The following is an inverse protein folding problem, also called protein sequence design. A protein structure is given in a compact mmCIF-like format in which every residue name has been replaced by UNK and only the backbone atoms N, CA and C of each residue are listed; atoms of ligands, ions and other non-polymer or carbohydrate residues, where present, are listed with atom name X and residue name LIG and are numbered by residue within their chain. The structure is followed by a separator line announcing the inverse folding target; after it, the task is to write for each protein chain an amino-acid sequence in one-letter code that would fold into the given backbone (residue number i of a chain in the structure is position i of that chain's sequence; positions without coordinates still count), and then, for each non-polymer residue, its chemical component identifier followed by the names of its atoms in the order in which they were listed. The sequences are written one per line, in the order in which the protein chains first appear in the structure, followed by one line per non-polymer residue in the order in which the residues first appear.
data_IF_975596891063
#
_entry.id   IF_975596891063
#
_cell.length_a   1.000
_cell.length_b   1.000
_cell.length_c   1.000
_cell.angle_alpha   90.00
_cell.angle_beta   90.00
_cell.angle_gamma   90.00
#
_symmetry.space_group_name_H-M   'P 1'
#
loop_
_entity.id
_entity.type
_entity.pdbx_description
1 polymer ?
#
# COMPACT_ATOMS: atom_id res chain seq x y z
N UNK A 1 15.15 -12.01 75.10
CA UNK A 1 16.02 -11.58 73.96
C UNK A 1 15.69 -13.04 73.18
N UNK A 2 14.60 -13.03 72.59
CA UNK A 2 14.57 -14.16 71.78
C UNK A 2 14.25 -13.42 70.00
N UNK A 3 15.25 -13.63 69.75
CA UNK A 3 15.61 -13.24 67.98
C UNK A 3 15.22 -14.32 67.60
N UNK A 4 13.64 -14.04 66.69
CA UNK A 4 13.32 -15.20 65.84
C UNK A 4 13.84 -14.68 64.55
N UNK A 5 14.72 -15.90 64.38
CA UNK A 5 15.51 -15.99 62.79
C UNK A 5 14.53 -16.47 61.60
N UNK A 6 14.11 -15.30 60.99
CA UNK A 6 13.27 -15.58 59.17
C UNK A 6 14.01 -16.33 58.71
N UNK A 7 14.12 -17.47 58.80
CA UNK A 7 14.74 -18.95 57.41
C UNK A 7 14.10 -18.01 56.12
N UNK A 8 14.58 -17.51 55.47
CA UNK A 8 14.10 -17.01 53.94
C UNK A 8 13.78 -18.30 53.31
N UNK A 9 12.86 -18.87 52.72
CA UNK A 9 12.55 -20.26 51.70
C UNK A 9 13.61 -20.11 50.58
N UNK A 10 14.59 -20.95 50.33
CA UNK A 10 15.40 -20.89 49.07
C UNK A 10 14.56 -20.75 47.96
N UNK A 11 12.95 -21.26 47.73
CA UNK A 11 12.03 -20.70 47.29
C UNK A 11 12.13 -18.83 46.62
N UNK A 12 11.80 -18.51 47.48
CA UNK A 12 11.54 -16.92 47.67
C UNK A 12 13.10 -16.32 46.59
N UNK A 13 14.50 -16.59 47.51
CA UNK A 13 15.66 -16.07 46.84
C UNK A 13 15.63 -16.92 45.22
N UNK A 14 15.39 -18.06 44.87
CA UNK A 14 15.07 -18.59 43.21
C UNK A 14 13.91 -17.47 42.56
N UNK A 15 12.61 -17.04 42.80
CA UNK A 15 11.98 -16.67 42.20
C UNK A 15 12.54 -14.92 42.10
N UNK A 16 12.84 -14.29 43.28
CA UNK A 16 14.34 -13.05 43.36
C UNK A 16 15.13 -13.28 42.18
N UNK A 17 15.76 -14.14 42.10
CA UNK A 17 17.07 -14.13 41.01
C UNK A 17 16.37 -14.25 39.64
N UNK A 18 15.12 -15.47 39.08
CA UNK A 18 14.40 -15.33 37.92
C UNK A 18 13.81 -14.05 37.96
N UNK A 19 13.33 -12.89 38.38
CA UNK A 19 12.89 -12.19 38.50
C UNK A 19 13.42 -11.41 37.83
N UNK A 20 15.20 -11.03 38.83
CA UNK A 20 16.15 -10.15 38.60
C UNK A 20 16.82 -10.59 37.12
N UNK A 21 17.12 -11.03 37.04
CA UNK A 21 17.46 -11.77 35.54
C UNK A 21 16.46 -11.58 34.65
N UNK A 22 15.09 -12.11 34.63
CA UNK A 22 13.94 -11.33 33.49
C UNK A 22 14.19 -10.13 33.17
N UNK A 23 14.29 -8.91 34.50
CA UNK A 23 14.29 -7.63 34.44
C UNK A 23 15.36 -7.04 33.53
N UNK A 24 16.71 -7.82 34.10
CA UNK A 24 18.24 -7.40 33.18
C UNK A 24 17.83 -7.76 31.90
N UNK A 25 17.15 -9.16 31.24
CA UNK A 25 17.15 -9.33 30.27
C UNK A 25 15.46 -8.44 29.23
N UNK A 26 15.51 -7.82 30.03
CA UNK A 26 14.26 -6.96 29.55
C UNK A 26 14.77 -5.31 29.44
N UNK A 27 16.06 -5.42 30.60
CA UNK A 27 16.60 -3.59 30.28
C UNK A 27 18.14 -4.15 29.20
N UNK A 28 18.10 -4.98 29.00
CA UNK A 28 19.32 -5.30 27.76
C UNK A 28 18.46 -5.16 26.80
N UNK A 29 17.45 -5.76 26.40
CA UNK A 29 17.19 -5.49 24.89
C UNK A 29 16.35 -4.43 24.72
N UNK A 30 17.01 -3.59 23.91
CA UNK A 30 17.00 -2.36 23.79
C UNK A 30 15.63 -2.60 22.73
N UNK A 31 14.38 -1.86 22.74
CA UNK A 31 13.55 -1.77 21.53
C UNK A 31 13.98 -1.34 20.49
N UNK A 32 14.19 -1.86 19.52
CA UNK A 32 14.43 -1.47 18.48
C UNK A 32 14.06 -0.13 17.80
N UNK A 33 14.53 0.61 18.40
CA UNK A 33 14.26 2.40 18.24
C UNK A 33 14.89 2.19 16.62
N UNK A 34 14.56 2.62 15.70
CA UNK A 34 15.28 3.13 14.52
C UNK A 34 16.80 3.97 14.47
N UNK A 35 17.61 3.17 15.04
CA UNK A 35 18.78 4.02 15.92
C UNK A 35 19.68 4.12 15.12
N UNK A 36 19.39 4.50 13.37
CA UNK A 36 20.31 4.72 12.15
C UNK A 36 19.65 5.40 11.60
N UNK A 37 18.37 6.45 12.12
CA UNK A 37 18.15 7.46 11.21
C UNK A 37 18.42 8.45 12.07
N UNK A 38 19.22 9.51 10.96
CA UNK A 38 19.58 10.62 11.29
C UNK A 38 18.07 12.04 11.07
N UNK A 39 18.20 12.53 12.61
CA UNK A 39 16.89 13.36 12.54
C UNK A 39 17.31 14.38 12.49
N UNK A 40 18.65 14.94 12.64
CA UNK A 40 19.05 16.42 12.67
C UNK A 40 19.45 16.59 11.05
N UNK A 41 19.66 15.72 10.18
CA UNK A 41 19.94 16.18 8.93
C UNK A 41 18.86 15.96 8.40
N UNK A 42 17.52 15.50 8.31
CA UNK A 42 16.12 15.35 7.43
C UNK A 42 16.07 16.78 6.64
N UNK A 43 15.35 15.78 5.26
CA UNK A 43 14.80 16.80 4.05
C UNK A 43 13.82 16.90 4.06
N UNK A 44 13.15 18.10 3.98
CA UNK A 44 11.76 18.47 4.40
C UNK A 44 11.16 19.12 3.07
N UNK A 45 10.54 18.76 2.28
CA UNK A 45 9.85 18.99 0.78
C UNK A 45 8.44 19.46 1.10
N UNK A 46 8.28 20.56 0.49
CA UNK A 46 6.37 21.23 0.76
C UNK A 46 6.16 20.91 -0.80
N UNK A 47 4.66 20.22 -0.84
CA UNK A 47 4.17 20.70 -1.57
C UNK A 47 2.52 21.72 -1.50
N UNK A 48 1.80 21.93 -2.52
CA UNK A 48 0.51 22.98 -2.66
C UNK A 48 -0.30 22.53 -1.05
N UNK A 49 -0.99 23.25 -0.38
CA UNK A 49 -1.67 23.99 0.69
C UNK A 49 -3.06 22.94 -0.23
N UNK A 50 -3.63 22.51 1.22
CA UNK A 50 -4.78 21.78 1.01
C UNK A 50 -4.56 20.78 -0.17
N UNK A 51 -3.94 19.72 -0.60
CA UNK A 51 -3.46 18.94 -2.00
C UNK A 51 -3.88 17.24 -1.66
N UNK A 52 -3.42 17.74 0.04
CA UNK A 52 -3.04 16.08 0.86
C UNK A 52 -1.90 15.60 0.44
N UNK A 53 -1.05 16.45 -0.09
CA UNK A 53 0.65 16.14 -0.62
C UNK A 53 1.42 15.60 0.51
N UNK A 54 1.74 14.03 0.13
CA UNK A 54 2.47 13.31 1.00
C UNK A 54 1.25 12.23 1.27
N UNK A 55 -0.26 12.03 0.77
CA UNK A 55 -1.07 10.80 0.97
C UNK A 55 -0.30 9.62 0.55
N UNK A 56 0.73 9.52 -0.73
CA UNK A 56 1.51 8.48 -0.83
C UNK A 56 2.90 8.85 -1.43
N UNK A 57 4.00 8.57 -1.19
CA UNK A 57 5.65 8.74 -0.67
C UNK A 57 5.99 7.25 -1.89
N UNK A 58 7.03 7.71 -2.66
CA UNK A 58 7.60 6.46 -2.75
C UNK A 58 9.03 7.48 -3.47
N UNK A 59 10.22 6.59 -2.97
CA UNK A 59 11.49 6.47 -3.62
C UNK A 59 11.74 6.57 -5.11
N UNK A 60 12.29 7.00 -5.79
CA UNK A 60 12.32 6.23 -7.55
C UNK A 60 13.67 6.88 -7.85
N UNK A 61 14.77 6.08 -8.17
CA UNK A 61 15.93 6.35 -8.85
C UNK A 61 15.33 5.61 -10.34
N UNK A 62 16.28 7.01 -10.95
CA UNK A 62 16.62 6.45 -12.84
C UNK A 62 17.87 6.92 -12.93
N UNK A 63 18.79 6.19 -13.48
CA UNK A 63 20.29 6.37 -13.82
C UNK A 63 20.37 7.00 -12.57
N UNK A 64 20.93 7.98 -12.90
CA UNK A 64 21.77 8.79 -11.62
C UNK A 64 20.72 9.91 -10.43
N UNK A 65 19.61 10.21 -11.23
CA UNK A 65 18.78 10.47 -10.79
C UNK A 65 18.28 10.16 -9.36
N UNK A 66 18.31 10.80 -8.47
CA UNK A 66 17.17 9.91 -7.18
C UNK A 66 15.92 10.93 -7.40
N UNK A 67 15.17 10.46 -6.94
CA UNK A 67 13.63 11.57 -6.98
C UNK A 67 12.88 10.30 -5.54
N UNK A 68 12.20 11.99 -5.17
CA UNK A 68 10.94 11.77 -4.03
C UNK A 68 9.91 11.63 -4.81
N UNK A 69 8.89 10.98 -5.28
CA UNK A 69 8.18 10.94 -5.59
C UNK A 69 6.77 11.14 -4.82
N UNK A 70 5.71 11.86 -4.70
CA UNK A 70 4.36 12.46 -3.51
C UNK A 70 3.37 12.54 -4.60
N UNK A 71 2.20 12.18 -4.04
CA UNK A 71 1.15 11.68 -4.63
C UNK A 71 0.18 12.92 -3.64
N UNK A 72 -0.59 13.55 -4.42
CA UNK A 72 -1.60 15.07 -3.68
C UNK A 72 -3.21 14.50 -4.38
N UNK A 73 -4.00 13.55 -3.79
CA UNK A 73 -4.86 12.95 -4.42
C UNK A 73 -6.34 14.36 -4.54
N UNK A 74 -6.00 14.78 -4.23
CA UNK A 74 -6.76 16.38 -4.12
C UNK A 74 -6.39 17.65 -4.55
N UNK A 75 -5.08 17.74 -5.28
CA UNK A 75 -4.27 18.63 -5.86
C UNK A 75 -5.57 18.89 -7.54
N UNK A 76 -5.69 20.66 -7.12
CA UNK A 76 -6.28 21.04 -8.30
C UNK A 76 -5.41 20.81 -9.61
N UNK A 77 -5.67 21.01 -10.54
CA UNK A 77 -5.43 21.18 -12.20
C UNK A 77 -5.43 22.87 -12.16
N UNK A 78 -4.21 23.07 -12.90
CA UNK A 78 -4.09 24.07 -13.84
C UNK A 78 -4.99 24.83 -14.27
N UNK A 79 -5.75 23.59 -14.85
CA UNK A 79 -6.57 23.16 -16.61
C UNK A 79 -8.29 23.80 -15.40
N UNK A 80 -9.12 24.84 -15.98
CA UNK A 80 -10.43 25.02 -15.49
C UNK A 80 -11.47 24.29 -15.54
N UNK A 81 -11.40 23.36 -16.40
CA UNK A 81 -12.34 22.09 -16.53
C UNK A 81 -12.75 20.80 -15.45
N UNK A 82 -11.73 20.86 -14.82
CA UNK A 82 -11.78 19.62 -13.82
C UNK A 82 -11.37 20.00 -12.25
N UNK A 83 -12.52 18.99 -11.32
CA UNK A 83 -12.29 19.79 -9.99
C UNK A 83 -11.09 18.79 -9.18
N UNK A 84 -10.19 19.20 -8.65
CA UNK A 84 -9.59 18.50 -7.79
C UNK A 84 -9.29 17.41 -8.18
N UNK A 85 -8.62 16.76 -9.89
CA UNK A 85 -7.95 15.14 -9.99
C UNK A 85 -7.21 14.64 -9.23
N UNK A 86 -6.83 15.56 -8.77
CA UNK A 86 -5.13 15.10 -7.80
C UNK A 86 -4.09 15.28 -8.99
N UNK A 87 -2.80 14.96 -8.50
CA UNK A 87 -1.93 15.24 -8.81
C UNK A 87 -0.36 14.32 -8.49
N UNK A 88 0.72 14.26 -8.93
CA UNK A 88 1.69 13.82 -8.57
C UNK A 88 2.72 14.52 -8.99
N UNK A 89 3.60 14.71 -7.82
CA UNK A 89 4.80 15.42 -8.48
C UNK A 89 5.96 14.86 -7.53
N UNK A 90 7.33 15.18 -8.62
CA UNK A 90 8.58 14.84 -8.84
C UNK A 90 9.38 15.94 -7.68
N UNK A 91 10.26 15.30 -6.78
CA UNK A 91 10.80 16.22 -6.12
C UNK A 91 12.51 15.85 -6.29
N UNK A 92 13.53 16.39 -6.36
CA UNK A 92 14.83 16.25 -6.71
C UNK A 92 15.34 15.63 -5.34
N UNK A 93 15.92 14.97 -4.59
CA UNK A 93 16.45 14.21 -3.81
C UNK A 93 17.76 15.19 -3.48
N UNK A 94 18.81 15.35 -4.46
CA UNK A 94 20.24 15.83 -4.99
C UNK A 94 20.07 17.12 -4.93
N UNK A 95 18.73 17.92 -5.15
CA UNK A 95 18.90 19.52 -5.37
C UNK A 95 19.18 20.32 -4.60
N UNK A 96 19.92 20.99 -4.53
CA UNK A 96 20.27 22.66 -3.34
C UNK A 96 18.98 22.95 -3.16
N UNK A 97 17.87 22.85 -4.38
CA UNK A 97 16.58 23.96 -3.99
C UNK A 97 15.12 22.55 -3.95
N UNK A 98 15.00 22.29 -2.58
CA UNK A 98 13.90 21.10 -2.92
C UNK A 98 12.41 21.06 -3.03
N UNK A 99 12.20 21.95 -4.11
CA UNK A 99 11.19 22.08 -5.36
C UNK A 99 10.81 20.50 -5.46
N UNK A 100 9.42 20.76 -5.54
CA UNK A 100 8.72 19.87 -6.16
C UNK A 100 7.86 20.16 -7.43
N UNK A 101 8.00 19.68 -8.32
CA UNK A 101 7.14 20.02 -9.83
C UNK A 101 6.21 18.75 -10.08
N UNK A 102 4.86 19.10 -10.52
CA UNK A 102 4.20 18.03 -11.18
C UNK A 102 5.00 17.52 -12.21
N UNK A 103 4.47 15.98 -12.11
CA UNK A 103 4.95 15.44 -12.62
C UNK A 103 3.23 14.87 -14.10
N UNK A 104 4.03 15.30 -15.36
CA UNK A 104 3.06 14.83 -16.40
C UNK A 104 2.00 13.23 -16.18
N UNK A 105 0.84 13.43 -15.48
CA UNK A 105 0.19 12.94 -15.57
C UNK A 105 -0.82 13.14 -17.05
N UNK A 106 -0.58 12.25 -17.98
CA UNK A 106 -1.21 12.72 -19.11
C UNK A 106 -2.47 13.22 -19.10
N UNK A 107 -2.91 13.90 -20.43
CA UNK A 107 -4.57 14.77 -20.75
C UNK A 107 -5.30 14.13 -19.91
N UNK A 108 -6.08 14.17 -19.31
CA UNK A 108 -7.37 14.05 -18.60
C UNK A 108 -8.21 13.03 -19.17
N UNK A 109 -8.70 11.96 -19.13
CA UNK A 109 -9.71 10.76 -19.91
C UNK A 109 -10.53 11.60 -20.45
N UNK A 110 -10.87 11.43 -21.46
CA UNK A 110 -11.81 12.33 -22.55
C UNK A 110 -12.48 11.21 -22.95
N UNK A 111 -12.02 10.43 -22.81
CA UNK A 111 -13.12 9.00 -23.72
C UNK A 111 -12.31 7.81 -23.01
N UNK A 112 -13.39 6.89 -22.47
CA UNK A 112 -13.04 5.26 -22.10
C UNK A 112 -14.40 4.56 -22.70
N UNK A 113 -13.71 3.19 -23.70
CA UNK A 113 -14.36 2.21 -24.44
C UNK A 113 -15.71 3.17 -24.74
N UNK A 114 -17.05 2.10 -25.16
CA UNK A 114 -17.66 2.36 -25.63
C UNK A 114 -19.07 2.53 -24.60
N UNK A 115 -18.77 2.33 -23.47
CA UNK A 115 -19.88 2.04 -22.26
C UNK A 115 -19.33 3.13 -21.15
N UNK A 116 -18.16 3.82 -21.12
CA UNK A 116 -17.63 4.20 -19.91
C UNK A 116 -17.76 5.84 -20.41
N UNK A 117 -18.60 6.61 -19.19
CA UNK A 117 -17.89 8.20 -19.54
C UNK A 117 -17.17 8.65 -18.61
N UNK A 118 -15.67 9.45 -18.96
CA UNK A 118 -15.15 9.71 -18.85
C UNK A 118 -14.63 10.84 -17.41
N UNK A 119 -14.94 10.34 -16.48
CA UNK A 119 -15.13 11.35 -15.29
C UNK A 119 -13.73 11.62 -14.37
N UNK A 120 -13.48 12.67 -14.56
CA UNK A 120 -12.26 13.44 -13.88
C UNK A 120 -12.21 14.05 -12.70
N UNK A 121 -13.02 14.63 -12.36
CA UNK A 121 -13.99 15.44 -11.24
C UNK A 121 -13.58 14.35 -10.09
N UNK A 122 -12.65 14.95 -8.79
CA UNK A 122 -12.30 13.93 -7.75
C UNK A 122 -12.18 12.78 -7.70
N UNK A 123 -11.73 12.59 -8.81
CA UNK A 123 -10.64 10.95 -9.43
C UNK A 123 -9.66 10.46 -8.45
N UNK A 124 -8.91 11.58 -7.33
CA UNK A 124 -7.78 10.68 -6.29
C UNK A 124 -6.69 10.44 -6.70
N UNK A 125 -6.60 11.51 -8.24
CA UNK A 125 -5.21 10.59 -8.53
C UNK A 125 -3.71 10.54 -7.72
N UNK A 126 -2.97 9.89 -7.86
CA UNK A 126 -2.01 9.62 -6.66
C UNK A 126 -2.37 9.31 -5.04
N UNK A 127 -3.68 8.47 -5.09
CA UNK A 127 -4.02 7.80 -3.85
C UNK A 127 -2.98 6.86 -3.47
N UNK A 128 -2.36 5.93 -4.76
CA UNK A 128 -1.40 4.96 -4.71
C UNK A 128 -0.75 5.08 -5.76
N UNK A 129 0.74 4.68 -4.87
CA UNK A 129 1.78 4.76 -5.89
C UNK A 129 2.91 3.45 -5.94
N UNK A 130 2.70 3.13 -6.97
CA UNK A 130 4.08 1.64 -6.77
C UNK A 130 5.27 1.94 -7.51
N UNK A 131 6.28 1.58 -7.52
CA UNK A 131 7.47 1.19 -8.73
C UNK A 131 7.81 -0.14 -9.03
N UNK A 132 8.11 -0.57 -10.29
CA UNK A 132 9.01 -1.67 -10.77
C UNK A 132 10.02 -1.66 -10.47
N UNK A 133 10.44 -2.70 -10.16
CA UNK A 133 11.91 -3.17 -9.76
C UNK A 133 13.03 -3.73 -10.91
N UNK A 134 13.54 -2.80 -11.34
CA UNK A 134 14.50 -2.49 -12.48
C UNK A 134 15.75 -1.22 -12.16
N UNK A 135 16.57 -1.82 -12.58
CA UNK A 135 18.16 -1.41 -12.78
C UNK A 135 18.14 0.25 -13.03
N UNK A 136 17.96 0.16 -14.08
CA UNK A 136 17.99 1.86 -14.57
C UNK A 136 16.74 2.73 -14.37
N UNK A 137 15.90 1.91 -13.07
CA UNK A 137 14.37 3.02 -12.92
C UNK A 137 13.27 2.70 -13.65
N UNK A 138 12.90 1.86 -12.92
CA UNK A 138 10.97 1.00 -14.06
C UNK A 138 10.52 2.14 -13.84
N UNK A 139 9.16 1.21 -13.91
CA UNK A 139 8.25 2.35 -14.45
C UNK A 139 7.22 2.45 -13.08
N UNK A 140 7.06 3.85 -12.74
CA UNK A 140 5.75 4.33 -11.93
C UNK A 140 4.37 4.12 -11.90
N UNK A 141 3.88 3.30 -11.29
CA UNK A 141 2.74 3.07 -11.13
C UNK A 141 1.76 4.08 -10.49
N UNK A 142 0.56 4.91 -11.05
CA UNK A 142 -0.20 5.33 -10.70
C UNK A 142 -1.61 5.50 -10.87
N UNK A 143 -2.37 5.25 -10.15
CA UNK A 143 -4.01 5.03 -10.15
C UNK A 143 -4.75 5.89 -9.51
N UNK A 144 -5.64 6.74 -10.45
CA UNK A 144 -7.06 7.08 -9.44
C UNK A 144 -7.72 6.04 -8.79
N UNK A 145 -8.45 7.05 -8.03
CA UNK A 145 -9.61 6.08 -7.43
C UNK A 145 -10.99 6.90 -7.18
N UNK A 146 -11.73 6.56 -8.18
CA UNK A 146 -13.20 6.80 -8.80
C UNK A 146 -14.33 6.29 -7.85
N UNK A 147 -15.00 6.88 -6.66
CA UNK A 147 -15.86 6.83 -5.80
C UNK A 147 -17.30 6.00 -6.63
N UNK A 148 -17.89 6.77 -7.86
CA UNK A 148 -19.19 6.60 -8.61
C UNK A 148 -18.99 5.46 -9.47
N UNK A 149 -17.74 5.11 -10.43
CA UNK A 149 -17.86 4.29 -11.52
C UNK A 149 -17.04 3.35 -11.61
N UNK A 150 -16.72 1.89 -12.37
CA UNK A 150 -15.58 1.28 -12.47
C UNK A 150 -14.86 1.25 -13.90
N UNK A 151 -14.50 2.32 -13.86
CA UNK A 151 -14.25 2.30 -14.97
C UNK A 151 -12.53 2.59 -14.86
N UNK A 152 -12.09 1.50 -13.98
CA UNK A 152 -10.40 2.27 -13.47
C UNK A 152 -9.54 2.01 -15.29
N UNK A 153 -9.00 3.47 -15.13
CA UNK A 153 -7.70 3.68 -15.36
C UNK A 153 -6.75 3.51 -14.82
N UNK A 154 -5.26 3.23 -15.04
CA UNK A 154 -4.50 3.59 -14.79
C UNK A 154 -3.18 4.28 -15.59
N UNK A 155 -2.36 5.10 -15.00
CA UNK A 155 -1.51 6.05 -15.36
C UNK A 155 -0.12 5.17 -15.20
N UNK A 156 0.98 4.96 -16.52
CA UNK A 156 1.62 4.50 -16.19
C UNK A 156 2.75 5.89 -16.83
N UNK A 157 2.92 6.06 -15.18
CA UNK A 157 4.45 7.14 -15.30
C UNK A 157 5.91 7.01 -15.36
N UNK A 158 5.84 7.20 -16.77
CA UNK A 158 7.12 6.50 -16.69
C UNK A 158 7.53 8.65 -16.91
N UNK A 159 9.26 8.15 -16.29
CA UNK A 159 10.13 9.61 -15.46
C UNK A 159 9.83 10.76 -16.46
N UNK A 160 9.57 10.81 -18.16
CA UNK A 160 9.63 11.76 -18.62
C UNK A 160 8.38 12.02 -19.81
N UNK A 161 7.02 10.81 -19.65
CA UNK A 161 6.47 10.25 -20.16
C UNK A 161 5.43 9.74 -19.82
N UNK A 162 3.67 10.11 -19.94
CA UNK A 162 2.79 9.91 -19.49
C UNK A 162 2.27 8.82 -20.83
N UNK A 163 2.36 7.37 -20.39
CA UNK A 163 1.21 6.28 -20.74
C UNK A 163 -0.21 6.21 -20.46
N UNK A 164 -1.07 6.13 -21.05
CA UNK A 164 -2.42 5.86 -20.76
C UNK A 164 -2.40 4.58 -20.41
N UNK A 165 -3.26 3.66 -19.49
CA UNK A 165 -3.55 1.93 -20.07
C UNK A 165 -4.59 1.82 -19.19
N UNK A 166 -5.68 1.58 -20.23
CA UNK A 166 -7.30 1.62 -19.90
C UNK A 166 -7.28 -0.07 -19.69
N UNK A 167 -7.89 -0.48 -18.84
CA UNK A 167 -7.81 -1.50 -18.01
C UNK A 167 -9.45 -2.23 -18.29
N UNK A 168 -9.93 -2.42 -19.46
CA UNK A 168 -11.59 -3.30 -19.40
C UNK A 168 -11.49 -4.14 -18.95
N UNK A 169 -12.14 -3.61 -17.53
CA UNK A 169 -12.72 -4.49 -17.02
C UNK A 169 -14.33 -4.60 -17.57
N UNK A 170 -15.11 -5.99 -17.46
CA UNK A 170 -16.31 -6.20 -18.42
C UNK A 170 -17.31 -5.20 -18.50
N UNK A 171 -17.35 -4.94 -20.01
CA UNK A 171 -18.40 -3.44 -20.33
C UNK A 171 -19.39 -3.83 -19.55
N UNK A 172 -20.28 -4.62 -18.76
CA UNK A 172 -21.48 -4.41 -19.42
C UNK A 172 -22.16 -4.59 -17.36
N UNK A 173 -22.10 -3.62 -17.26
CA UNK A 173 -22.34 -3.82 -15.90
C UNK A 173 -22.74 -2.55 -15.19
N UNK A 174 -24.56 -2.48 -15.12
CA UNK A 174 -25.07 -0.80 -14.99
C UNK A 174 -25.42 -0.56 -13.61
N UNK A 175 -25.64 -1.80 -12.87
CA UNK A 175 -26.27 -1.94 -11.29
C UNK A 175 -24.81 -1.56 -10.15
N UNK A 176 -25.03 0.16 -9.70
CA UNK A 176 -24.32 0.41 -8.35
C UNK A 176 -24.49 -0.69 -7.68
N UNK A 177 -22.81 -1.05 -6.71
CA UNK A 177 -22.73 -2.17 -5.90
C UNK A 177 -22.43 -3.23 -6.57
N UNK A 178 -23.41 -3.97 -8.08
CA UNK A 178 -23.24 -5.20 -8.64
C UNK A 178 -21.91 -5.28 -9.05
N UNK A 179 -21.55 -6.49 -8.85
CA UNK A 179 -20.30 -7.10 -9.48
C UNK A 179 -18.61 -6.05 -9.44
N UNK A 180 -18.79 -5.39 -10.62
CA UNK A 180 -18.10 -4.07 -10.70
C UNK A 180 -18.49 -3.17 -10.49
N UNK A 181 -19.87 -3.01 -10.97
CA UNK A 181 -20.48 -1.61 -10.65
C UNK A 181 -19.33 -0.30 -10.19
N UNK A 182 -19.16 -0.87 -8.91
CA UNK A 182 -18.91 0.76 -8.06
C UNK A 182 -17.61 -0.11 -7.70
N UNK A 183 -16.39 -0.64 -8.16
CA UNK A 183 -15.63 -1.64 -7.87
C UNK A 183 -14.15 -0.63 -6.94
N UNK A 184 -13.90 0.56 -6.97
CA UNK A 184 -13.25 1.63 -6.47
C UNK A 184 -11.74 1.02 -6.37
N UNK A 185 -11.39 -0.10 -8.19
CA UNK A 185 -10.30 -0.43 -8.32
C UNK A 185 -8.89 0.90 -8.00
N UNK A 186 -7.86 0.41 -7.27
CA UNK A 186 -6.39 1.78 -7.52
C UNK A 186 -6.13 2.02 -6.17
N UNK A 187 -7.61 1.71 -4.91
CA UNK A 187 -7.34 2.34 -4.01
C UNK A 187 -5.87 1.97 -3.06
N UNK A 188 -5.35 0.67 -3.56
CA UNK A 188 -3.95 0.36 -3.39
C UNK A 188 -3.65 -0.42 -4.23
N UNK A 189 -2.14 -0.61 -4.60
CA UNK A 189 -1.78 -1.21 -5.97
C UNK A 189 -0.54 -1.34 -5.76
N UNK A 190 0.28 -2.58 -6.28
CA UNK A 190 1.69 -2.88 -6.51
C UNK A 190 1.99 -3.45 -7.99
N UNK A 191 2.95 -3.30 -8.32
CA UNK A 191 3.88 -3.35 -9.45
C UNK A 191 4.97 -4.32 -9.14
N UNK A 192 4.66 -5.49 -9.98
CA UNK A 192 6.14 -6.02 -10.37
C UNK A 192 6.58 -6.17 -12.04
N UNK A 193 7.77 -7.13 -12.03
CA UNK A 193 8.17 -7.32 -13.12
C UNK A 193 6.82 -7.01 -14.41
N UNK A 194 6.23 -7.92 -14.20
CA UNK A 194 5.15 -8.63 -15.11
C UNK A 194 3.53 -8.36 -14.75
N UNK A 195 3.16 -7.82 -13.55
CA UNK A 195 1.95 -7.82 -12.77
C UNK A 195 1.84 -6.59 -12.23
N UNK A 196 0.36 -6.16 -12.75
CA UNK A 196 -0.04 -5.02 -11.89
C UNK A 196 -1.26 -5.85 -10.99
N UNK A 197 -1.30 -5.33 -9.24
CA UNK A 197 -1.95 -6.08 -8.58
C UNK A 197 -2.67 -4.88 -7.95
N UNK A 198 -3.95 -4.47 -7.90
CA UNK A 198 -4.54 -3.44 -7.57
C UNK A 198 -5.56 -4.09 -6.59
N UNK A 199 -6.18 -3.28 -5.59
CA UNK A 199 -7.52 -3.12 -4.94
C UNK A 199 -8.55 -3.23 -5.14
N UNK A 200 -9.55 -3.71 -5.37
CA UNK A 200 -11.07 -3.12 -5.74
C UNK A 200 -12.31 -3.47 -4.50
N UNK A 201 -12.06 -2.42 -3.42
CA UNK A 201 -12.70 -2.96 -2.08
C UNK A 201 -14.11 -2.84 -2.45
N UNK A 202 -14.36 -2.02 -3.46
CA UNK A 202 -16.50 -2.07 -4.14
C UNK A 202 -17.08 -3.11 -4.76
N UNK A 203 -16.31 -3.84 -5.50
CA UNK A 203 -16.14 -5.10 -5.86
C UNK A 203 -17.40 -5.98 -4.95
N UNK A 204 -18.75 -6.20 -5.80
CA UNK A 204 -19.88 -6.50 -5.38
C UNK A 204 -20.29 -6.35 -4.02
N UNK A 205 -21.09 -5.14 -3.91
CA UNK A 205 -21.65 -4.77 -2.63
C UNK A 205 -21.00 -5.05 -1.77
N UNK A 206 -19.27 -3.93 -1.92
CA UNK A 206 -18.18 -4.42 -0.83
C UNK A 206 -17.84 -5.58 -0.43
N UNK A 207 -18.08 -6.50 -1.06
CA UNK A 207 -17.54 -7.37 -0.79
C UNK A 207 -15.61 -7.38 -0.83
N UNK A 208 -15.65 -7.09 -1.86
CA UNK A 208 -14.59 -6.62 -2.32
C UNK A 208 -13.50 -7.55 -3.60
N UNK A 209 -12.64 -7.22 -4.06
CA UNK A 209 -11.63 -7.95 -4.89
C UNK A 209 -9.77 -7.55 -5.20
N UNK A 210 -9.28 -8.20 -5.19
CA UNK A 210 -7.64 -8.14 -5.65
C UNK A 210 -7.76 -8.52 -7.31
N UNK A 211 -7.29 -7.73 -7.97
CA UNK A 211 -7.13 -7.70 -9.37
C UNK A 211 -5.72 -7.90 -10.13
N UNK A 212 -5.49 -8.62 -10.85
CA UNK A 212 -4.10 -8.68 -11.45
C UNK A 212 -3.87 -8.56 -12.74
N UNK A 213 -3.56 -7.91 -13.55
CA UNK A 213 -3.00 -7.15 -15.10
C UNK A 213 -2.06 -7.80 -14.90
N UNK A 214 -2.21 -8.80 -16.25
CA UNK A 214 -0.49 -9.42 -16.66
C UNK A 214 -0.20 -8.36 -17.93
N UNK A 215 1.04 -7.37 -17.77
CA UNK A 215 1.14 -6.47 -18.47
C UNK A 215 1.97 -6.76 -19.62
N UNK A 216 2.12 -8.37 -20.09
CA UNK A 216 2.98 -9.31 -21.05
C UNK A 216 1.85 -9.44 -22.56
N UNK A 217 0.74 -10.10 -21.45
CA UNK A 217 -0.38 -10.88 -21.83
C UNK A 217 -1.63 -10.12 -22.31
N UNK A 218 -1.20 -8.83 -21.31
CA UNK A 218 -2.87 -7.68 -21.59
C UNK A 218 -3.93 -8.20 -21.12
N UNK A 219 -4.38 -9.48 -20.26
CA UNK A 219 -5.14 -9.92 -19.96
C UNK A 219 -4.97 -9.79 -17.86
N UNK A 220 -6.39 -9.04 -17.94
CA UNK A 220 -6.85 -8.68 -16.71
C UNK A 220 -7.78 -10.23 -15.89
N UNK A 221 -6.94 -10.37 -14.57
CA UNK A 221 -7.75 -11.28 -14.24
C UNK A 221 -8.15 -11.16 -12.87
N UNK A 222 -9.92 -11.41 -11.87
CA UNK A 222 -9.66 -11.65 -10.11
C UNK A 222 -9.03 -12.87 -9.76
N UNK A 223 -8.71 -12.38 -8.54
CA UNK A 223 -8.03 -13.34 -8.18
C UNK A 223 -9.57 -13.12 -6.58
N UNK A 224 -9.81 -13.95 -6.53
CA UNK A 224 -11.19 -14.68 -6.37
C UNK A 224 -10.63 -14.75 -4.56
N UNK A 225 -11.20 -13.79 -3.65
CA UNK A 225 -10.75 -14.34 -2.27
C UNK A 225 -11.82 -15.16 -1.75
N UNK A 226 -11.83 -16.00 -1.25
CA UNK A 226 -13.25 -16.37 -0.37
C UNK A 226 -13.53 -15.96 1.18
N UNK A 227 -14.32 -14.32 0.74
CA UNK A 227 -14.71 -14.03 1.67
C UNK A 227 -16.51 -13.47 1.35
N UNK A 228 -17.01 -13.26 2.83
CA UNK A 228 -18.65 -13.36 2.80
C UNK A 228 -18.25 -11.40 2.76
N UNK A 229 -19.65 -10.92 2.97
CA UNK A 229 -20.13 -9.53 2.96
C UNK A 229 -20.16 -9.36 4.33
N UNK A 230 -19.95 -8.00 4.92
CA UNK A 230 -18.82 -7.61 3.82
C UNK A 230 -17.53 -7.49 4.42
N UNK A 231 -16.58 -7.52 3.27
CA UNK A 231 -15.27 -7.83 3.84
C UNK A 231 -14.29 -6.48 3.38
N UNK A 232 -14.73 -5.70 2.12
CA UNK A 232 -13.59 -4.68 1.75
C UNK A 232 -12.38 -5.17 1.02
N UNK A 233 -12.05 -6.71 0.49
CA UNK A 233 -11.35 -7.00 0.15
C UNK A 233 -10.51 -6.37 -0.78
N UNK A 234 -8.84 -6.09 -0.85
CA UNK A 234 -8.33 -5.41 -1.74
C UNK A 234 -8.40 -3.70 -1.04
N UNK A 235 -8.91 -3.93 0.38
CA UNK A 235 -8.12 -2.51 0.34
C UNK A 235 -6.78 -2.08 0.75
N UNK A 236 -5.72 -2.74 1.28
CA UNK A 236 -4.27 -3.21 0.77
C UNK A 236 -3.95 -4.15 -0.08
N UNK A 237 -2.58 -4.61 -0.40
CA UNK A 237 -2.58 -5.20 -1.40
C UNK A 237 -1.00 -5.68 -1.28
N UNK A 238 -0.79 -6.36 -1.29
CA UNK A 238 0.90 -7.03 -1.33
C UNK A 238 1.36 -8.05 -2.60
N UNK A 239 2.34 -8.51 -2.78
CA UNK A 239 3.23 -9.36 -3.85
C UNK A 239 4.26 -9.78 -3.32
N UNK A 240 4.34 -10.96 -3.17
CA UNK A 240 6.21 -11.94 -2.84
C UNK A 240 6.20 -12.86 -3.06
N UNK A 241 7.17 -13.72 -2.65
CA UNK A 241 7.59 -15.00 -2.95
C UNK A 241 7.68 -15.55 -1.41
N UNK A 242 6.35 -16.19 -1.10
CA UNK A 242 5.59 -17.10 0.28
C UNK A 242 5.87 -18.51 0.32
N UNK A 243 5.84 -18.53 -1.07
CA UNK A 243 5.69 -20.15 -1.08
C UNK A 243 7.24 -20.64 -1.78
N UNK A 244 7.43 -20.57 -2.63
CA UNK A 244 8.96 -20.74 -3.72
C UNK A 244 9.44 -19.67 -3.99
N UNK A 245 10.63 -19.67 -4.09
CA UNK A 245 11.18 -18.25 -5.38
C UNK A 245 10.80 -18.09 -6.00
N UNK A 246 10.25 -19.17 -7.06
CA UNK A 246 9.78 -19.28 -8.31
C UNK A 246 8.49 -18.97 -8.42
N UNK A 247 8.05 -18.94 -7.58
CA UNK A 247 6.04 -18.44 -7.71
C UNK A 247 6.24 -17.25 -6.90
N UNK A 248 5.27 -16.58 -7.48
CA UNK A 248 4.73 -15.19 -7.00
C UNK A 248 3.25 -15.39 -6.34
N UNK A 249 2.89 -14.67 -5.28
CA UNK A 249 1.70 -14.98 -4.41
C UNK A 249 1.06 -13.28 -4.10
N UNK A 250 0.20 -13.38 -4.37
CA UNK A 250 -0.74 -12.04 -3.80
C UNK A 250 -1.45 -12.28 -2.27
N UNK A 251 -1.26 -11.12 -2.22
CA UNK A 251 -2.19 -10.74 -0.88
C UNK A 251 -3.05 -9.89 -0.70
N UNK A 252 -4.06 -9.87 -0.47
CA UNK A 252 -5.35 -9.17 -0.03
C UNK A 252 -5.55 -8.83 1.29
N UNK A 253 -6.06 -7.79 1.83
CA UNK A 253 -6.54 -6.82 3.00
C UNK A 253 -8.00 -7.20 2.80
N UNK A 254 -8.71 -7.39 3.59
CA UNK A 254 -10.03 -7.71 4.28
C UNK A 254 -10.55 -6.69 5.29
N UNK A 255 -10.21 -5.38 5.82
CA UNK A 255 -10.39 -4.86 7.05
C UNK A 255 -12.13 -5.17 7.91
N UNK A 256 -12.98 -5.20 7.07
CA UNK A 256 -14.18 -4.96 7.42
C UNK A 256 -14.81 -6.60 7.71
N UNK A 257 -14.34 -7.50 7.20
CA UNK A 257 -14.36 -8.83 7.04
C UNK A 257 -15.05 -9.50 8.58
N UNK A 258 -15.93 -10.25 8.91
CA UNK A 258 -16.68 -10.52 10.77
C UNK A 258 -16.24 -9.09 11.38
N UNK A 259 -16.55 -7.72 10.43
CA UNK A 259 -16.26 -7.00 12.04
C UNK A 259 -14.99 -7.08 12.80
N UNK A 260 -14.04 -7.68 12.35
CA UNK A 260 -12.06 -7.56 13.00
C UNK A 260 -11.53 -8.01 12.19
N UNK A 261 -11.98 -8.13 10.78
CA UNK A 261 -11.00 -8.42 9.69
C UNK A 261 -9.89 -10.04 9.51
N UNK A 262 -9.27 -10.03 8.97
CA UNK A 262 -9.26 -11.48 8.53
C UNK A 262 -7.80 -12.19 9.10
N UNK A 263 -7.48 -12.89 10.38
CA UNK A 263 -6.77 -13.27 10.68
C UNK A 263 -5.35 -13.80 9.92
N UNK A 264 -4.34 -13.68 10.38
CA UNK A 264 -3.13 -14.69 10.24
C UNK A 264 -2.67 -15.40 11.39
N UNK A 265 -2.58 -16.80 11.43
CA UNK A 265 -1.93 -17.43 12.26
C UNK A 265 -0.56 -17.09 13.13
N UNK A 266 -0.33 -16.40 13.86
CA UNK A 266 1.03 -16.50 14.77
C UNK A 266 0.55 -15.66 16.30
N UNK A 267 1.24 -16.82 17.08
CA UNK A 267 0.69 -16.78 18.55
C UNK A 267 -0.12 -15.24 18.91
N UNK A 268 -1.13 -15.51 19.26
CA UNK A 268 -2.22 -14.22 20.23
C UNK A 268 -1.70 -13.26 20.57
N UNK A 269 -2.02 -12.34 19.66
CA UNK A 269 -2.68 -10.56 19.86
C UNK A 269 -4.09 -10.79 19.87
N UNK A 270 -4.03 -10.03 21.37
CA UNK A 270 -5.53 -9.20 21.88
C UNK A 270 -6.43 -9.79 21.52
N UNK A 271 -7.60 -9.93 22.27
CA UNK A 271 -9.31 -9.56 21.75
C UNK A 271 -9.82 -8.97 20.74
N UNK A 272 -9.36 -7.88 20.72
CA UNK A 272 -9.73 -6.04 20.52
C UNK A 272 -9.01 -5.55 19.03
N UNK A 273 -8.36 -6.09 18.33
CA UNK A 273 -7.98 -5.72 16.79
C UNK A 273 -9.07 -5.14 16.25
N UNK A 274 -9.38 -3.84 15.69
CA UNK A 274 -10.13 -3.41 14.77
C UNK A 274 -9.45 -3.19 13.45
N UNK A 275 -9.80 -3.56 12.05
CA UNK A 275 -9.92 -3.09 11.03
C UNK A 275 -7.99 -4.09 10.24
N UNK A 276 -7.73 -4.98 10.76
CA UNK A 276 -7.20 -6.31 10.65
C UNK A 276 -7.18 -6.37 8.74
N UNK A 277 -5.94 -6.10 8.19
CA UNK A 277 -5.74 -6.08 6.89
C UNK A 277 -5.97 -4.54 6.49
N UNK A 278 -5.81 -3.90 7.02
CA UNK A 278 -5.84 -2.23 6.61
C UNK A 278 -4.61 -1.43 5.87
N UNK A 279 -3.34 -2.51 6.36
CA UNK A 279 -2.31 -2.10 5.58
C UNK A 279 -1.45 -3.47 5.54
N UNK A 280 -0.49 -4.21 4.87
CA UNK A 280 0.33 -5.18 4.41
C UNK A 280 1.25 -4.92 3.60
N UNK A 281 2.43 -4.99 4.11
CA UNK A 281 3.61 -5.28 3.89
C UNK A 281 3.96 -6.97 3.31
N UNK A 282 4.50 -7.24 2.20
CA UNK A 282 5.13 -8.55 1.70
C UNK A 282 6.53 -8.22 0.72
N UNK A 283 7.14 -7.17 1.42
CA UNK A 283 8.40 -6.59 0.54
C UNK A 283 9.81 -6.96 0.93
N UNK A 284 9.44 -7.52 2.03
CA UNK A 284 10.54 -7.94 2.93
C UNK A 284 10.81 -9.08 3.54
N UNK A 285 11.87 -9.52 3.98
CA UNK A 285 12.36 -10.63 4.24
C UNK A 285 13.05 -10.44 5.59
N UNK A 286 12.31 -11.09 6.72
CA UNK A 286 12.97 -10.17 8.18
C UNK A 286 13.86 -10.90 8.79
N UNK A 287 14.02 -12.57 8.46
CA UNK A 287 15.20 -13.70 9.05
C UNK A 287 16.14 -14.20 7.55
N UNK A 288 15.94 -13.34 6.15
CA UNK A 288 17.04 -13.71 5.23
C UNK A 288 17.19 -15.64 5.11
N UNK A 289 15.81 -16.36 5.54
CA UNK A 289 15.79 -17.54 4.92
C UNK A 289 15.05 -17.51 3.15
N UNK A 290 14.92 -16.67 2.45
CA UNK A 290 14.72 -16.73 0.81
C UNK A 290 13.17 -16.56 0.70
N UNK A 291 12.50 -16.29 2.20
CA UNK A 291 10.78 -16.47 1.41
C UNK A 291 10.21 -14.96 2.61
N UNK A 292 9.66 -13.86 2.05
CA UNK A 292 9.08 -13.29 2.34
C UNK A 292 7.87 -12.88 3.06
N UNK A 293 8.00 -13.72 4.39
CA UNK A 293 6.74 -13.61 5.42
C UNK A 293 6.82 -15.37 6.44
N UNK A 294 7.49 -15.68 5.86
CA UNK A 294 7.35 -17.35 6.45
C UNK A 294 8.19 -17.17 7.57
N UNK A 295 7.59 -17.38 9.39
CA UNK A 295 8.23 -17.73 10.04
C UNK A 295 8.18 -19.01 9.98
N UNK A 296 9.06 -20.40 10.10
CA UNK A 296 8.74 -21.79 10.31
C UNK A 296 8.37 -21.91 11.89
#
# INVERSE_FOLDING_TARGET
FHGRMCNLSSRTVFWGCVGFFFCLVLVLVCPAAAYNLDLEHSLVFKGPSSSMFGYSVLLHRHYSHKWLVVGAPVANSSSSQVQSPGAVYRCSITAERRTCYPMPAGQYVTSCGKTCEAESDHQWLGVSLSRQSSENGGLILVMPHLFHSCCPYCYYLLPFTSQHLFLSITDHQRKFGEYYGSCQAGISNVMTQDLIIMGAPGTSYWTGSVLAYNTSSGTLVNIALTITFPGASGYAVGAGHFLSPSSMEVVGGAPQFSQKGKRISGSSLGHDLRMFGQSLNSGIDIDDNGYKGKRT
#
